data_IF_373957446195
#
_entry.id   IF_373957446195
#
_cell.length_a   1.000
_cell.length_b   1.000
_cell.length_c   1.000
_cell.angle_alpha   90.00
_cell.angle_beta   90.00
_cell.angle_gamma   90.00
#
_symmetry.space_group_name_H-M   'P 1'
#
loop_
_entity.id
_entity.type
_entity.pdbx_description
1 polymer ?
#
# COMPACT_ATOMS: atom_id res chain seq x y z
N UNK A 1 -51.03 52.12 55.55
CA UNK A 1 -51.01 50.91 54.65
C UNK A 1 -51.05 51.09 52.91
N UNK A 2 -50.91 50.54 52.32
CA UNK A 2 -50.96 50.76 51.18
C UNK A 2 -49.28 51.51 50.38
N UNK A 3 -48.79 50.50 49.66
CA UNK A 3 -47.94 50.78 49.07
C UNK A 3 -48.18 50.97 47.20
N UNK A 4 -48.04 52.13 46.21
CA UNK A 4 -47.56 51.52 45.18
C UNK A 4 -46.45 51.09 44.49
N UNK A 5 -46.47 50.34 43.62
CA UNK A 5 -45.54 49.79 42.87
C UNK A 5 -45.21 50.84 41.42
N UNK A 6 -43.56 50.94 41.53
CA UNK A 6 -42.79 51.66 40.41
C UNK A 6 -42.54 50.70 38.88
N UNK A 7 -42.96 50.94 38.32
CA UNK A 7 -42.50 49.97 37.07
C UNK A 7 -41.35 49.63 36.77
N UNK A 8 -41.30 48.44 36.03
CA UNK A 8 -39.39 47.94 35.36
C UNK A 8 -39.64 48.79 33.94
N UNK A 9 -38.33 49.34 33.80
CA UNK A 9 -38.00 49.60 32.50
C UNK A 9 -37.54 47.80 31.42
N UNK A 10 -37.76 48.60 30.00
CA UNK A 10 -37.75 47.49 29.14
C UNK A 10 -35.95 47.16 29.32
N UNK A 11 -36.11 45.61 29.07
CA UNK A 11 -34.32 45.57 28.54
C UNK A 11 -33.97 45.29 27.39
N UNK A 12 -32.87 46.00 26.85
CA UNK A 12 -32.57 46.24 25.55
C UNK A 12 -31.74 44.84 25.23
N UNK A 13 -31.83 44.14 24.18
CA UNK A 13 -30.46 42.93 23.99
C UNK A 13 -30.41 43.71 23.08
N UNK A 14 -28.77 43.83 23.60
CA UNK A 14 -27.70 44.04 22.66
C UNK A 14 -26.84 42.37 21.43
N UNK A 15 -28.09 42.55 20.02
CA UNK A 15 -27.37 42.08 19.49
C UNK A 15 -25.96 41.44 19.38
N UNK A 16 -25.40 40.56 19.75
CA UNK A 16 -23.56 40.78 19.02
C UNK A 16 -23.43 39.90 17.60
N UNK A 17 -22.48 40.36 16.87
CA UNK A 17 -22.13 39.70 15.58
C UNK A 17 -21.41 38.18 15.83
N UNK A 18 -22.20 37.11 15.02
CA UNK A 18 -21.80 36.02 14.73
C UNK A 18 -20.35 36.04 13.35
N UNK A 19 -19.10 36.14 14.43
CA UNK A 19 -18.25 36.26 13.13
C UNK A 19 -18.06 34.77 12.59
N UNK A 20 -18.42 34.65 11.53
CA UNK A 20 -18.40 32.79 10.96
C UNK A 20 -16.80 32.64 10.76
N UNK A 21 -16.01 32.11 10.89
CA UNK A 21 -14.66 31.54 10.90
C UNK A 21 -14.72 30.14 9.52
N UNK A 22 -14.63 30.88 8.68
CA UNK A 22 -14.55 29.95 7.57
C UNK A 22 -12.78 28.85 7.76
N UNK A 23 -13.49 27.99 7.59
CA UNK A 23 -12.50 26.64 7.83
C UNK A 23 -12.14 26.46 6.56
N UNK A 24 -10.87 26.86 5.84
CA UNK A 24 -10.59 26.33 4.67
C UNK A 24 -10.22 25.06 5.00
N UNK A 25 -10.72 24.27 4.19
CA UNK A 25 -10.63 22.93 4.51
C UNK A 25 -8.90 22.37 3.35
N UNK A 26 -7.98 22.83 3.59
CA UNK A 26 -6.68 22.37 3.27
C UNK A 26 -7.14 20.96 2.13
N UNK A 27 -6.83 20.54 1.32
CA UNK A 27 -7.08 19.66 0.20
C UNK A 27 -5.74 18.65 1.06
N UNK A 28 -6.89 17.46 1.05
CA UNK A 28 -5.82 16.42 1.27
C UNK A 28 -4.77 15.87 0.26
N UNK A 29 -3.61 16.70 0.56
CA UNK A 29 -2.48 16.34 -0.29
C UNK A 29 -2.67 14.59 -0.53
N UNK A 30 -2.48 13.64 -1.70
CA UNK A 30 -2.67 12.73 -2.22
C UNK A 30 -1.43 12.32 -1.67
N UNK A 31 -1.45 11.55 -0.75
CA UNK A 31 -0.09 10.48 -0.29
C UNK A 31 0.50 9.87 -1.01
N UNK A 32 1.63 10.09 -1.55
CA UNK A 32 2.82 9.76 -2.33
C UNK A 32 3.56 8.56 -1.57
N UNK A 33 4.01 7.48 -2.15
CA UNK A 33 4.33 6.39 -1.06
C UNK A 33 5.67 7.07 -0.93
N UNK A 34 6.17 6.81 0.77
CA UNK A 34 7.96 7.45 0.99
C UNK A 34 8.65 6.96 -0.03
N UNK A 35 9.90 7.20 0.48
CA UNK A 35 11.42 7.01 -0.48
C UNK A 35 11.56 5.63 0.40
N UNK A 36 11.81 4.65 -1.09
CA UNK A 36 12.67 3.39 -0.18
C UNK A 36 13.87 3.76 0.65
N UNK A 37 13.44 2.79 2.02
CA UNK A 37 14.77 2.88 2.72
C UNK A 37 15.99 2.47 2.40
N UNK A 38 16.28 1.61 1.83
CA UNK A 38 17.51 0.72 2.11
C UNK A 38 17.93 0.14 0.44
N UNK A 39 18.71 -0.13 0.05
CA UNK A 39 19.15 -0.39 -1.31
C UNK A 39 18.53 -2.10 -1.35
N UNK A 40 18.54 -2.46 -2.40
CA UNK A 40 18.10 -3.88 -2.55
C UNK A 40 19.38 -4.66 -3.44
N UNK A 41 19.67 -5.68 -2.55
CA UNK A 41 20.71 -6.63 -3.22
C UNK A 41 20.03 -7.78 -4.70
N UNK A 42 20.16 -7.10 -5.35
CA UNK A 42 19.46 -7.95 -6.41
C UNK A 42 19.40 -9.50 -6.86
N UNK A 43 20.42 -10.24 -6.35
CA UNK A 43 20.02 -11.19 -6.48
C UNK A 43 19.60 -12.09 -5.17
N UNK A 44 19.39 -11.63 -4.16
CA UNK A 44 18.40 -11.44 -2.76
C UNK A 44 17.14 -11.27 -3.50
N UNK A 45 16.50 -10.74 -4.45
CA UNK A 45 15.18 -10.52 -5.00
C UNK A 45 14.98 -11.69 -5.66
N UNK A 46 15.51 -12.13 -6.68
CA UNK A 46 15.44 -12.86 -7.00
C UNK A 46 14.80 -14.15 -7.15
N UNK A 47 13.92 -15.10 -7.44
CA UNK A 47 13.01 -16.20 -7.37
C UNK A 47 11.45 -15.56 -7.21
N UNK A 48 10.96 -16.68 -6.42
CA UNK A 48 9.46 -16.64 -6.29
C UNK A 48 9.36 -15.41 -4.70
N UNK A 49 8.30 -15.06 -4.71
CA UNK A 49 7.55 -14.04 -3.82
C UNK A 49 6.33 -14.43 -4.13
N UNK A 50 5.68 -14.74 -2.65
CA UNK A 50 4.15 -14.61 -2.27
C UNK A 50 3.38 -13.42 -1.97
N UNK A 51 2.32 -13.37 -2.18
CA UNK A 51 1.33 -11.94 -1.87
C UNK A 51 0.83 -12.62 -0.67
N UNK A 52 1.38 -11.87 0.51
CA UNK A 52 0.65 -12.06 2.23
C UNK A 52 -0.56 -11.09 2.40
N UNK A 53 -0.58 -10.44 2.08
CA UNK A 53 -1.34 -8.93 2.31
C UNK A 53 -1.07 -7.99 0.95
N UNK A 54 -2.43 -7.60 0.61
CA UNK A 54 -2.38 -5.80 -0.42
C UNK A 54 -3.14 -5.13 0.13
N UNK A 55 -3.54 -4.11 -0.86
CA UNK A 55 -4.28 -3.32 -0.71
C UNK A 55 -5.38 -3.54 -1.81
N UNK A 56 -6.67 -3.49 -1.25
CA UNK A 56 -7.47 -4.47 -2.49
C UNK A 56 -7.64 -3.56 -3.61
N UNK A 57 -7.28 -3.95 -5.01
CA UNK A 57 -6.95 -3.60 -6.28
C UNK A 57 -8.12 -4.16 -7.21
N UNK A 58 -8.59 -3.78 -8.32
CA UNK A 58 -9.97 -4.30 -9.16
C UNK A 58 -9.19 -5.34 -10.28
N UNK A 59 -7.27 -5.17 -10.40
CA UNK A 59 -7.23 -6.35 -11.53
C UNK A 59 -6.30 -7.46 -10.34
N UNK A 60 -6.63 -7.38 -9.32
CA UNK A 60 -6.59 -8.78 -8.17
C UNK A 60 -7.65 -9.40 -7.58
N UNK A 61 -9.12 -8.69 -7.72
CA UNK A 61 -10.42 -8.99 -7.47
C UNK A 61 -10.58 -10.43 -7.11
N UNK A 62 -10.64 -11.45 -6.74
CA UNK A 62 -10.85 -12.42 -6.13
C UNK A 62 -9.78 -13.35 -6.98
N UNK A 63 -8.48 -12.82 -6.78
CA UNK A 63 -7.04 -13.42 -7.03
C UNK A 63 -6.87 -14.17 -5.51
N UNK A 64 -6.61 -15.09 -5.04
CA UNK A 64 -6.04 -16.20 -4.46
C UNK A 64 -4.62 -16.40 -5.24
N UNK A 65 -3.61 -17.17 -3.84
CA UNK A 65 -2.43 -17.56 -3.78
C UNK A 65 -1.30 -17.28 -4.93
N UNK A 66 -1.45 -15.70 -4.80
CA UNK A 66 -0.91 -14.76 -5.72
C UNK A 66 0.69 -14.91 -5.56
N UNK A 67 1.33 -14.79 -6.92
CA UNK A 67 3.22 -15.02 -6.71
C UNK A 67 3.72 -13.92 -7.85
N UNK A 68 4.48 -13.69 -7.07
CA UNK A 68 5.79 -13.27 -8.12
C UNK A 68 6.77 -13.82 -8.42
N UNK A 69 7.28 -14.48 -9.97
CA UNK A 69 8.60 -14.97 -9.77
C UNK A 69 9.62 -13.96 -10.48
N UNK A 70 10.45 -13.79 -10.01
CA UNK A 70 11.71 -12.51 -10.63
C UNK A 70 13.16 -13.23 -11.02
N UNK A 71 13.30 -13.06 -12.36
CA UNK A 71 14.48 -13.50 -12.92
C UNK A 71 15.35 -12.35 -13.25
N UNK A 72 16.76 -12.46 -12.65
CA UNK A 72 17.48 -11.24 -13.28
C UNK A 72 18.06 -11.72 -14.80
N UNK A 73 17.51 -10.56 -15.71
CA UNK A 73 17.91 -10.59 -16.60
C UNK A 73 19.30 -9.00 -16.89
N UNK A 74 20.26 -8.98 -16.92
CA UNK A 74 21.22 -8.21 -17.28
C UNK A 74 21.28 -6.91 -17.32
N UNK A 75 19.78 -5.97 -17.20
CA UNK A 75 19.60 -4.29 -17.08
C UNK A 75 18.00 -4.40 -16.24
N UNK A 76 17.65 -5.35 -15.99
CA UNK A 76 17.05 -5.96 -14.70
C UNK A 76 16.45 -7.10 -14.47
N UNK A 77 15.01 -7.38 -14.43
CA UNK A 77 14.52 -8.45 -14.30
C UNK A 77 13.60 -8.75 -15.00
N UNK A 78 13.17 -10.25 -15.91
CA UNK A 78 12.15 -10.91 -15.76
C UNK A 78 11.31 -11.05 -14.83
N UNK A 79 9.77 -11.07 -15.34
CA UNK A 79 8.76 -11.14 -13.96
C UNK A 79 7.49 -12.04 -14.82
N UNK A 80 7.73 -13.20 -13.88
CA UNK A 80 5.73 -13.51 -14.02
C UNK A 80 4.82 -13.21 -12.87
N UNK A 81 3.89 -12.55 -13.09
CA UNK A 81 2.98 -12.64 -11.53
C UNK A 81 1.91 -13.65 -11.97
N UNK A 82 1.35 -14.41 -11.16
CA UNK A 82 0.22 -15.10 -11.32
C UNK A 82 -0.57 -15.13 -9.92
N UNK A 83 -1.86 -15.41 -10.02
CA UNK A 83 -2.76 -15.80 -9.03
C UNK A 83 -3.79 -16.79 -9.32
N UNK A 84 -4.51 -17.42 -8.69
CA UNK A 84 -5.40 -18.16 -8.70
C UNK A 84 -7.04 -17.83 -8.63
N UNK A 85 -7.84 -18.26 -9.27
CA UNK A 85 -9.57 -16.97 -8.91
C UNK A 85 -10.27 -18.01 -8.56
N UNK A 86 -10.78 -17.16 -7.32
CA UNK A 86 -11.86 -17.74 -6.21
C UNK A 86 -11.08 -18.68 -5.11
N UNK A 87 -10.12 -19.38 -5.58
CA UNK A 87 -9.26 -20.05 -4.18
C UNK A 87 -8.14 -20.58 -5.29
N UNK A 88 -7.32 -21.41 -4.00
CA UNK A 88 -5.84 -21.37 -4.04
C UNK A 88 -5.48 -22.33 -5.17
N UNK A 89 -6.81 -23.81 -5.73
CA UNK A 89 -6.71 -24.51 -6.61
C UNK A 89 -7.35 -23.85 -8.11
N UNK A 90 -8.48 -22.62 -7.73
CA UNK A 90 -8.96 -22.07 -8.88
C UNK A 90 -7.66 -21.75 -10.02
N UNK A 91 -8.70 -21.17 -11.29
CA UNK A 91 -7.83 -21.14 -12.81
C UNK A 91 -6.70 -20.46 -12.53
N UNK A 92 -5.32 -20.44 -13.50
CA UNK A 92 -4.31 -19.59 -12.94
C UNK A 92 -4.65 -18.82 -14.09
N UNK A 93 -4.16 -17.20 -13.29
CA UNK A 93 -3.97 -16.36 -14.21
C UNK A 93 -2.88 -15.76 -14.33
N UNK A 94 -2.33 -15.05 -15.36
CA UNK A 94 -1.15 -14.93 -15.32
C UNK A 94 -0.35 -13.97 -16.28
N UNK A 95 0.04 -13.10 -15.82
CA UNK A 95 0.84 -11.81 -16.30
C UNK A 95 2.67 -11.52 -16.43
N UNK A 96 3.15 -11.74 -17.73
CA UNK A 96 4.65 -11.41 -17.53
C UNK A 96 4.95 -10.16 -18.08
N UNK A 97 5.97 -9.84 -17.59
CA UNK A 97 6.26 -8.53 -17.33
C UNK A 97 8.22 -8.26 -17.84
N UNK A 98 8.57 -7.36 -17.89
CA UNK A 98 10.28 -6.96 -17.80
C UNK A 98 10.17 -5.95 -17.09
N UNK A 99 11.21 -5.93 -15.82
CA UNK A 99 11.07 -4.35 -14.69
C UNK A 99 12.97 -4.20 -15.09
N UNK A 100 12.56 -2.86 -15.54
CA UNK A 100 13.77 -2.03 -15.66
C UNK A 100 13.89 -1.62 -14.29
N UNK A 101 15.18 -1.61 -13.40
CA UNK A 101 15.50 -0.54 -12.75
C UNK A 101 15.60 0.84 -12.99
N UNK A 102 15.04 1.48 -12.03
CA UNK A 102 15.04 3.37 -12.02
C UNK A 102 15.92 4.08 -11.74
N UNK A 103 16.38 3.28 -10.66
CA UNK A 103 16.46 3.76 -9.53
C UNK A 103 18.11 3.55 -9.42
N UNK A 104 19.18 4.02 -9.78
CA UNK A 104 20.50 2.89 -9.89
C UNK A 104 21.32 3.24 -8.49
N UNK A 105 20.77 4.26 -7.62
CA UNK A 105 21.42 4.16 -6.05
C UNK A 105 21.24 3.06 -5.24
N UNK A 106 19.19 3.22 -5.33
CA UNK A 106 19.15 2.12 -4.38
C UNK A 106 18.34 0.53 -4.49
N UNK A 107 18.73 0.79 -6.27
CA UNK A 107 17.62 -0.24 -6.88
C UNK A 107 16.55 -1.01 -6.67
N UNK A 108 15.87 0.20 -6.14
CA UNK A 108 14.70 -0.62 -5.20
C UNK A 108 13.01 0.32 -5.87
N UNK A 109 13.39 0.70 -6.88
CA UNK A 109 12.58 1.29 -8.16
C UNK A 109 12.86 1.08 -9.55
N UNK A 110 11.29 0.55 -9.93
CA UNK A 110 11.09 -0.53 -10.93
C UNK A 110 10.11 0.09 -12.06
N UNK A 111 10.24 0.15 -12.97
CA UNK A 111 9.08 0.57 -14.01
C UNK A 111 9.12 -1.55 -15.23
N UNK A 112 7.68 -1.76 -14.84
CA UNK A 112 7.23 -3.03 -15.35
C UNK A 112 6.75 -2.19 -16.54
N UNK A 113 6.82 -3.29 -17.90
CA UNK A 113 6.63 -3.64 -18.81
C UNK A 113 5.69 -5.02 -19.66
N UNK A 114 4.56 -4.53 -19.20
CA UNK A 114 3.48 -5.75 -19.44
C UNK A 114 3.57 -5.68 -21.02
N UNK A 115 2.97 -7.08 -21.98
CA UNK A 115 2.51 -7.03 -23.07
C UNK A 115 3.56 -6.28 -24.27
N UNK A 116 5.14 -6.43 -24.07
CA UNK A 116 5.82 -6.19 -25.02
C UNK A 116 6.08 -3.95 -24.84
N UNK A 117 5.30 -3.70 -23.48
CA UNK A 117 5.94 -2.38 -23.38
C UNK A 117 4.51 -1.89 -23.62
N UNK A 118 3.11 -2.06 -24.19
CA UNK A 118 1.71 -1.37 -24.43
C UNK A 118 1.08 -1.00 -23.02
N UNK A 119 1.81 -1.24 -22.18
CA UNK A 119 1.19 -1.49 -20.38
C UNK A 119 2.47 -0.97 -19.64
N UNK A 120 2.59 0.28 -18.63
CA UNK A 120 3.63 0.21 -17.84
C UNK A 120 2.89 0.07 -16.34
N UNK A 121 3.84 0.02 -15.36
CA UNK A 121 3.26 0.46 -14.17
C UNK A 121 4.35 0.81 -13.22
N UNK A 122 4.59 1.23 -12.62
CA UNK A 122 5.46 1.40 -11.78
C UNK A 122 5.68 0.62 -10.18
N UNK A 123 6.64 0.25 -9.50
CA UNK A 123 6.85 -0.62 -8.64
C UNK A 123 7.92 -0.16 -7.41
N UNK A 124 7.79 0.06 -6.45
CA UNK A 124 8.91 0.17 -5.61
C UNK A 124 9.20 -0.62 -4.24
N UNK A 125 10.34 -0.73 -3.82
CA UNK A 125 10.64 -1.76 -2.83
C UNK A 125 10.53 -0.83 -1.77
N UNK A 126 9.49 -0.52 -0.84
CA UNK A 126 9.67 0.45 0.36
C UNK A 126 10.23 0.50 1.91
N UNK A 127 10.77 -1.24 1.80
CA UNK A 127 11.05 -1.79 3.02
C UNK A 127 11.38 -3.15 2.72
N UNK A 128 12.47 -4.34 3.26
CA UNK A 128 12.67 -5.34 3.40
C UNK A 128 13.55 -5.97 3.98
N UNK A 129 13.14 -7.11 4.58
CA UNK A 129 14.01 -7.85 5.51
C UNK A 129 14.50 -9.33 4.83
N UNK A 130 15.10 -9.04 3.94
CA UNK A 130 14.98 -10.31 3.06
C UNK A 130 15.86 -11.89 3.83
N UNK A 131 16.66 -11.22 4.93
CA UNK A 131 16.65 -12.35 5.92
C UNK A 131 15.71 -12.94 6.42
N UNK A 132 14.96 -12.15 6.96
CA UNK A 132 13.10 -12.60 7.17
C UNK A 132 12.31 -12.75 6.50
N UNK A 133 12.85 -12.85 5.40
CA UNK A 133 11.71 -13.57 4.30
C UNK A 133 10.50 -12.75 3.91
N UNK A 134 10.73 -11.56 3.94
CA UNK A 134 9.76 -10.43 3.52
C UNK A 134 10.40 -9.27 2.85
N UNK A 135 9.08 -8.53 2.37
CA UNK A 135 9.91 -6.99 1.57
C UNK A 135 8.51 -6.18 1.65
N UNK A 136 8.42 -5.39 1.60
CA UNK A 136 7.17 -4.41 1.25
C UNK A 136 7.37 -3.98 -0.09
N UNK A 137 5.83 -4.16 -0.81
CA UNK A 137 6.25 -3.18 -2.50
C UNK A 137 5.35 -2.11 -2.26
N UNK A 138 5.20 -1.23 -2.83
CA UNK A 138 3.81 0.14 -3.24
C UNK A 138 4.76 0.69 -4.54
N UNK A 139 3.04 1.11 -5.14
CA UNK A 139 3.33 2.25 -6.45
C UNK A 139 3.67 3.89 -5.81
N UNK A 140 4.27 4.76 -6.50
CA UNK A 140 4.71 5.88 -6.07
C UNK A 140 3.44 6.84 -5.57
N UNK A 141 2.62 6.51 -5.86
CA UNK A 141 1.29 7.36 -5.63
C UNK A 141 0.90 6.87 -4.24
N UNK A 142 1.35 6.19 -3.44
CA UNK A 142 0.79 5.47 -2.15
C UNK A 142 -0.22 4.93 -1.75
N UNK A 143 -0.87 4.87 -3.09
CA UNK A 143 -2.62 4.09 -3.28
C UNK A 143 -2.26 2.50 -3.34
N UNK A 144 -1.29 1.82 -3.33
CA UNK A 144 -1.25 0.32 -3.31
C UNK A 144 0.10 -0.03 -2.47
N UNK A 145 -0.05 -1.18 -1.48
CA UNK A 145 1.27 -1.47 -0.82
C UNK A 145 0.92 -3.14 -0.63
N UNK A 146 1.90 -3.72 -0.79
CA UNK A 146 1.49 -5.39 -1.15
C UNK A 146 2.64 -5.63 0.40
N UNK A 147 2.80 -7.02 1.20
CA UNK A 147 3.74 -7.75 1.67
C UNK A 147 3.67 -9.14 0.96
N UNK A 148 5.00 -9.25 0.56
CA UNK A 148 5.71 -10.35 0.07
C UNK A 148 6.44 -11.17 0.78
N UNK A 149 6.46 -12.53 0.63
CA UNK A 149 7.21 -13.54 1.13
C UNK A 149 8.07 -14.44 0.38
N UNK A 150 9.31 -14.67 0.73
CA UNK A 150 9.82 -16.31 0.35
C UNK A 150 9.27 -17.48 0.28
N UNK A 151 8.15 -17.19 1.32
CA UNK A 151 7.31 -18.63 1.83
C UNK A 151 5.95 -18.27 1.76
N UNK A 152 5.14 -19.27 1.22
CA UNK A 152 3.24 -19.04 1.42
C UNK A 152 2.80 -18.63 2.48
N UNK A 153 3.72 -19.24 4.11
CA UNK A 153 3.60 -18.50 5.16
C UNK A 153 4.33 -17.77 6.07
N UNK A 154 4.45 -16.41 6.32
CA UNK A 154 5.84 -15.81 7.42
C UNK A 154 5.26 -16.62 8.30
N UNK A 155 6.15 -16.57 9.22
CA UNK A 155 6.22 -17.00 10.63
C UNK A 155 5.56 -15.23 11.57
N UNK A 156 5.32 -15.75 12.40
CA UNK A 156 4.06 -14.72 12.96
C UNK A 156 4.76 -13.33 13.82
N UNK A 157 6.07 -14.03 14.45
CA UNK A 157 6.59 -12.58 14.78
C UNK A 157 7.08 -11.75 13.13
N UNK A 158 7.43 -12.12 12.29
CA UNK A 158 8.19 -11.67 11.06
C UNK A 158 6.80 -11.04 10.25
N UNK A 159 5.57 -11.39 10.24
CA UNK A 159 4.34 -10.88 9.70
C UNK A 159 4.01 -9.42 10.67
N UNK A 160 4.06 -9.80 11.83
CA UNK A 160 3.54 -9.11 12.59
C UNK A 160 4.69 -7.87 12.90
N UNK A 161 5.88 -7.85 12.65
CA UNK A 161 6.90 -7.00 11.85
C UNK A 161 6.54 -6.03 10.90
N UNK A 162 6.57 -7.27 9.54
CA UNK A 162 5.88 -6.32 8.60
C UNK A 162 5.10 -5.53 8.23
N UNK A 163 4.14 -6.53 9.40
CA UNK A 163 2.36 -5.07 9.29
C UNK A 163 2.49 -3.79 10.02
N UNK A 164 3.58 -4.08 11.08
CA UNK A 164 4.12 -2.72 11.99
C UNK A 164 5.07 -1.80 10.81
N UNK A 165 5.32 -2.52 9.75
CA UNK A 165 6.46 -1.73 9.23
C UNK A 165 5.41 -0.86 7.95
N UNK A 166 4.39 -1.23 7.78
CA UNK A 166 3.35 -1.11 7.26
C UNK A 166 2.83 0.41 7.39
N UNK A 167 1.99 0.22 8.40
CA UNK A 167 1.90 0.94 9.64
C UNK A 167 2.38 2.04 9.36
N UNK A 168 3.98 1.92 10.02
CA UNK A 168 4.96 3.19 9.88
C UNK A 168 5.39 4.25 8.23
N UNK A 169 5.09 3.25 7.48
CA UNK A 169 5.36 3.09 6.41
C UNK A 169 3.54 4.51 5.74
N UNK A 170 2.84 4.44 6.90
CA UNK A 170 1.67 5.92 6.33
C UNK A 170 0.65 4.48 6.30
N UNK A 171 0.86 3.51 6.05
CA UNK A 171 -0.44 2.53 5.33
C UNK A 171 -1.97 1.95 6.29
N UNK A 172 -3.14 2.20 5.90
CA UNK A 172 -3.70 2.06 6.76
C UNK A 172 -3.69 0.18 6.81
N UNK A 173 -3.58 -0.44 7.99
CA UNK A 173 -3.43 -2.07 7.97
C UNK A 173 -4.58 -2.86 7.78
N UNK A 174 -5.40 -1.73 8.54
CA UNK A 174 -6.69 -2.00 8.14
C UNK A 174 -7.46 -2.17 7.58
N UNK A 175 -6.95 -1.54 6.07
CA UNK A 175 -7.43 -2.32 4.79
C UNK A 175 -7.00 -3.04 4.20
N UNK A 176 -5.65 -3.85 4.13
CA UNK A 176 -5.54 -4.95 3.84
C UNK A 176 -6.08 -6.48 3.57
N UNK A 177 -6.52 -6.81 2.84
CA UNK A 177 -6.97 -7.87 2.53
C UNK A 177 -5.84 -8.97 2.64
N UNK A 178 -5.89 -10.55 3.04
CA UNK A 178 -5.03 -11.08 3.29
C UNK A 178 -5.61 -12.64 2.10
N UNK A 179 -4.93 -12.30 1.06
CA UNK A 179 -5.54 -13.98 0.41
C UNK A 179 -5.41 -15.20 0.48
N UNK A 180 -5.68 -15.97 0.48
CA UNK A 180 -5.67 -17.74 0.53
C UNK A 180 -4.33 -17.93 0.51
N UNK A 181 -3.66 -18.84 0.50
CA UNK A 181 -2.34 -19.62 -0.15
C UNK A 181 -2.64 -20.90 -0.37
N UNK A 182 -1.21 -21.81 -0.83
CA UNK A 182 -1.78 -22.42 -1.65
C UNK A 182 -1.62 -23.78 0.18
N UNK A 183 -2.22 -24.74 0.06
CA UNK A 183 -1.77 -25.89 0.95
C UNK A 183 -0.35 -26.18 0.62
N UNK A 184 0.07 -26.34 2.15
CA UNK A 184 1.57 -27.80 2.13
C UNK A 184 1.57 -28.33 1.62
#
# INVERSE_FOLDING_TARGET
>A
MSNPNPLRPPRRALAAPAAALLLLALPAQAAQAPEPVREVELTKMTGRWYEVARTPNAMQKDCEAATSDWALDGKGYDVVQTCRRGSPDGPKKEWKASAAITDPVKKAKFKLSFFGGVVNQEYWILDHRTDQGWLIMGTPGGNYVWLMSKAPQLAASARSQALARIRQLGYDVSKLEFPEQPGK
#
